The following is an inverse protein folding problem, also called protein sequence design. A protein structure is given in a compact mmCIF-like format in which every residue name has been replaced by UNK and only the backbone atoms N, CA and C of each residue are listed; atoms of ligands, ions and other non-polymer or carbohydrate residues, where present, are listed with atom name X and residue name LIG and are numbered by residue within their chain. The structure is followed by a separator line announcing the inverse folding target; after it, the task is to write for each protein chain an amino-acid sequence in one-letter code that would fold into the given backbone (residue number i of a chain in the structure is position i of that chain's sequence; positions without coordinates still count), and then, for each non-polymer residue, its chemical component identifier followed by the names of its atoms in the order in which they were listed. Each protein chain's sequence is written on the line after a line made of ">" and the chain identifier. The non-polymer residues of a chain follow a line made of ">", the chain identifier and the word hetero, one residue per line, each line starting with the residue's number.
data_IF_584165839752
#
_entry.id   IF_584165839752
#
_cell.length_a   1.000
_cell.length_b   1.000
_cell.length_c   1.000
_cell.angle_alpha   90.00
_cell.angle_beta   90.00
_cell.angle_gamma   90.00
#
_symmetry.space_group_name_H-M   'P 1'
#
loop_
_entity.id
_entity.type
_entity.pdbx_description
1 polymer ?
#
# COMPACT_ATOMS: atom_id res chain seq x y z
N UNK A 1 -21.31 31.98 -34.73
CA UNK A 1 -21.08 30.87 -35.06
C UNK A 1 -19.73 30.03 -35.18
N UNK A 2 -19.51 29.55 -33.78
CA UNK A 2 -18.94 28.10 -33.47
C UNK A 2 -18.01 27.94 -34.48
N UNK A 3 -16.94 26.77 -33.80
CA UNK A 3 -16.72 26.14 -32.70
C UNK A 3 -15.40 25.78 -32.19
N UNK A 4 -15.59 25.66 -31.11
CA UNK A 4 -14.06 24.58 -30.20
C UNK A 4 -13.87 23.32 -30.65
N UNK A 5 -12.69 22.95 -31.42
CA UNK A 5 -12.18 21.83 -31.38
C UNK A 5 -10.92 21.59 -30.80
N UNK A 6 -10.89 20.92 -29.75
CA UNK A 6 -9.59 20.39 -28.70
C UNK A 6 -9.55 19.23 -28.95
N UNK A 7 -8.94 18.66 -29.93
CA UNK A 7 -8.93 17.40 -29.76
C UNK A 7 -6.99 17.26 -28.97
N UNK A 8 -7.28 16.60 -27.95
CA UNK A 8 -5.99 16.26 -27.35
C UNK A 8 -5.73 14.57 -28.08
N UNK A 9 -4.58 14.84 -28.73
CA UNK A 9 -4.25 13.89 -29.44
C UNK A 9 -3.85 12.86 -28.33
N UNK A 10 -4.50 11.76 -28.02
CA UNK A 10 -4.27 10.45 -27.69
C UNK A 10 -3.39 9.77 -28.02
N UNK A 11 -2.09 10.35 -27.79
CA UNK A 11 -1.14 9.09 -28.18
C UNK A 11 -0.68 8.15 -27.32
N UNK A 12 -1.74 7.01 -27.72
CA UNK A 12 -1.40 5.54 -27.90
C UNK A 12 -0.14 4.87 -28.20
N UNK A 13 0.63 4.85 -27.55
CA UNK A 13 1.90 4.46 -27.72
C UNK A 13 2.08 2.99 -27.20
N UNK A 14 1.75 2.20 -28.70
CA UNK A 14 2.13 0.52 -28.42
C UNK A 14 3.39 0.15 -28.18
N UNK A 15 3.40 -0.14 -26.83
CA UNK A 15 4.80 -0.61 -26.39
C UNK A 15 4.65 -1.84 -26.77
N UNK A 16 5.24 -2.66 -27.93
CA UNK A 16 5.76 -3.75 -28.55
C UNK A 16 7.05 -3.67 -27.63
N UNK A 17 6.63 -4.71 -26.79
CA UNK A 17 8.44 -5.46 -26.31
C UNK A 17 7.55 -6.85 -25.86
N UNK A 18 8.24 -7.53 -26.68
CA UNK A 18 8.11 -9.02 -25.66
C UNK A 18 9.35 -8.81 -24.85
N UNK A 19 8.46 -9.74 -23.37
CA UNK A 19 9.31 -9.59 -21.91
C UNK A 19 10.83 -8.70 -21.95
N UNK A 20 10.21 -7.89 -21.45
CA UNK A 20 11.56 -7.02 -21.31
C UNK A 20 11.41 -5.44 -20.22
N UNK A 21 12.30 -4.86 -19.67
CA UNK A 21 12.22 -3.77 -18.88
C UNK A 21 12.44 -2.33 -19.69
N UNK A 22 10.62 -1.75 -19.35
CA UNK A 22 10.50 -0.40 -19.72
C UNK A 22 10.87 0.44 -18.98
N UNK A 23 10.87 1.89 -19.91
CA UNK A 23 11.87 2.82 -19.42
C UNK A 23 10.64 4.03 -19.41
N UNK A 24 11.36 4.76 -18.13
CA UNK A 24 10.70 6.06 -17.46
C UNK A 24 10.62 7.69 -18.90
N UNK A 25 11.03 7.21 -20.29
CA UNK A 25 11.09 8.79 -21.43
C UNK A 25 10.15 9.78 -20.70
N UNK A 26 9.06 9.67 -20.01
CA UNK A 26 7.94 10.69 -20.42
C UNK A 26 7.20 11.27 -19.08
N UNK A 27 7.91 10.78 -18.04
CA UNK A 27 7.14 10.93 -16.52
C UNK A 27 7.93 11.69 -15.66
N UNK A 28 7.43 13.04 -16.01
CA UNK A 28 8.18 14.00 -14.97
C UNK A 28 7.34 14.20 -13.74
N UNK A 29 7.74 13.10 -12.19
CA UNK A 29 7.24 14.08 -11.21
C UNK A 29 8.66 14.35 -10.50
N UNK A 30 8.84 15.81 -9.99
CA UNK A 30 9.97 16.02 -9.63
C UNK A 30 9.63 15.70 -7.82
N UNK A 31 10.69 15.31 -6.93
CA UNK A 31 11.03 14.64 -5.92
C UNK A 31 10.98 16.17 -4.89
N UNK A 32 10.61 16.00 -3.68
CA UNK A 32 10.80 16.60 -2.60
C UNK A 32 9.87 16.75 -1.36
N UNK A 33 10.81 15.32 -0.74
CA UNK A 33 9.76 14.69 0.35
C UNK A 33 11.16 14.05 1.35
N UNK A 34 11.96 15.27 2.02
CA UNK A 34 13.02 14.90 3.17
C UNK A 34 11.96 14.55 4.58
N UNK A 35 11.80 13.35 5.16
CA UNK A 35 11.38 12.86 6.35
C UNK A 35 11.88 12.05 7.72
N UNK A 36 13.03 12.50 8.00
CA UNK A 36 13.72 11.67 9.43
C UNK A 36 12.27 11.43 10.12
N UNK A 37 12.05 9.86 10.36
CA UNK A 37 10.86 9.42 11.31
C UNK A 37 11.84 9.16 12.72
N UNK A 38 11.65 9.68 14.05
CA UNK A 38 11.89 9.71 14.76
C UNK A 38 11.07 7.93 15.62
N UNK A 39 12.31 7.45 16.03
CA UNK A 39 11.70 6.00 16.64
C UNK A 39 11.40 6.31 17.88
N UNK A 40 10.53 5.94 18.60
CA UNK A 40 10.00 5.50 20.21
C UNK A 40 10.17 3.98 20.19
N UNK A 41 11.58 3.93 21.16
CA UNK A 41 11.60 2.99 21.91
C UNK A 41 11.08 2.54 22.88
N UNK A 42 10.06 1.51 23.06
CA UNK A 42 9.25 1.70 24.09
C UNK A 42 9.92 0.06 24.96
N UNK A 43 10.09 0.56 26.43
CA UNK A 43 10.49 -0.44 27.50
C UNK A 43 9.58 -1.83 27.43
N UNK A 44 10.52 -2.86 27.11
CA UNK A 44 9.86 -4.13 27.22
C UNK A 44 8.79 -4.93 28.05
N UNK A 45 8.93 -4.29 29.67
CA UNK A 45 7.74 -4.42 30.20
C UNK A 45 6.58 -3.66 30.06
N UNK A 46 6.49 -2.59 29.59
CA UNK A 46 5.29 -2.07 29.07
C UNK A 46 4.62 -2.73 27.68
N UNK A 47 5.02 -3.59 26.54
CA UNK A 47 5.18 -4.28 26.04
C UNK A 47 4.20 -5.54 26.65
N UNK A 48 4.71 -6.11 27.98
CA UNK A 48 4.11 -7.58 28.47
C UNK A 48 2.83 -6.76 29.09
N UNK A 49 2.78 -5.90 29.65
CA UNK A 49 1.59 -5.56 30.22
C UNK A 49 0.22 -5.18 29.14
N UNK A 50 0.60 -4.44 28.00
CA UNK A 50 0.08 -4.31 26.61
C UNK A 50 -0.78 -5.56 26.23
N UNK A 51 0.05 -6.48 25.83
CA UNK A 51 0.06 -7.40 25.75
C UNK A 51 -1.07 -8.93 26.52
N UNK A 52 -1.16 -8.47 27.74
CA UNK A 52 -1.93 -9.23 28.65
C UNK A 52 -3.61 -8.09 28.63
N UNK A 53 -3.65 -7.31 28.69
CA UNK A 53 -4.66 -6.37 28.23
C UNK A 53 -5.23 -6.21 27.00
N UNK A 54 -4.50 -6.72 25.75
CA UNK A 54 -5.26 -7.16 24.56
C UNK A 54 -5.90 -8.04 25.02
N UNK A 55 -4.93 -9.59 25.19
CA UNK A 55 -5.48 -10.69 25.13
C UNK A 55 -6.81 -11.09 25.84
N UNK A 56 -7.20 -10.00 27.16
CA UNK A 56 -7.94 -10.41 27.76
C UNK A 56 -9.40 -9.57 27.18
N UNK A 57 -8.97 -9.08 26.10
CA UNK A 57 -10.11 -8.61 25.41
C UNK A 57 -10.26 -9.11 23.87
N UNK A 58 -9.94 -10.32 23.96
CA UNK A 58 -9.60 -11.70 22.80
C UNK A 58 -9.22 -10.84 21.24
N UNK A 59 -8.32 -10.11 21.77
CA UNK A 59 -7.33 -9.13 21.08
C UNK A 59 -5.38 -9.96 20.64
N UNK A 60 -5.50 -10.60 19.32
CA UNK A 60 -3.99 -11.19 19.35
C UNK A 60 -3.19 -10.02 18.34
N UNK A 61 -2.36 -9.28 19.45
CA UNK A 61 -1.17 -8.38 18.63
C UNK A 61 -0.35 -9.17 17.43
N UNK A 62 -0.33 -9.13 16.58
CA UNK A 62 0.59 -9.51 15.33
C UNK A 62 2.03 -8.38 14.88
N UNK A 63 3.31 -8.95 15.83
CA UNK A 63 4.31 -8.54 15.34
C UNK A 63 5.08 -8.35 14.01
N UNK A 64 4.88 -7.77 13.36
CA UNK A 64 5.98 -7.33 12.31
C UNK A 64 7.48 -7.41 12.73
N UNK A 65 8.10 -8.08 12.85
CA UNK A 65 9.79 -7.35 13.07
C UNK A 65 10.45 -7.81 12.15
N UNK A 66 10.87 -6.47 11.56
CA UNK A 66 11.84 -5.93 10.64
C UNK A 66 13.35 -6.15 11.58
N UNK A 67 13.89 -7.52 11.20
CA UNK A 67 15.34 -7.78 12.03
C UNK A 67 16.75 -6.39 11.77
N UNK A 68 16.16 -5.72 10.52
CA UNK A 68 17.48 -4.90 10.35
C UNK A 68 17.10 -3.39 11.11
N UNK A 69 16.33 -2.98 11.90
CA UNK A 69 16.84 -1.90 12.44
C UNK A 69 16.02 -1.81 14.12
N UNK A 70 15.81 -2.45 14.63
CA UNK A 70 15.47 -2.95 15.75
C UNK A 70 13.83 -2.21 16.00
N UNK A 71 13.17 -1.55 15.19
CA UNK A 71 12.76 -0.53 15.35
C UNK A 71 10.98 -1.41 15.49
N UNK A 72 9.93 -1.01 16.81
CA UNK A 72 9.43 -1.27 16.33
C UNK A 72 8.23 -0.20 16.05
N UNK A 73 7.46 -0.48 14.90
CA UNK A 73 6.33 0.18 14.51
C UNK A 73 5.30 0.69 14.92
N UNK A 74 5.70 2.43 14.75
CA UNK A 74 4.28 2.83 15.72
C UNK A 74 3.24 2.50 15.76
N UNK A 75 2.70 1.31 14.72
CA UNK A 75 1.13 0.65 14.56
C UNK A 75 1.46 -0.58 14.08
N UNK A 76 0.70 -1.56 15.02
CA UNK A 76 0.86 -3.03 14.88
C UNK A 76 -0.48 -3.18 14.45
N UNK A 77 -0.84 -3.79 13.97
CA UNK A 77 -1.94 -4.91 13.14
C UNK A 77 -2.24 -6.14 14.42
N UNK A 78 -4.01 -6.17 14.55
CA UNK A 78 -4.11 -7.30 15.62
C UNK A 78 -5.15 -8.00 15.03
N UNK A 79 -4.82 -9.08 15.53
CA UNK A 79 -6.87 -10.19 15.17
C UNK A 79 -7.26 -9.82 16.13
N UNK A 80 -8.55 -9.98 15.69
CA UNK A 80 -10.26 -10.40 16.79
C UNK A 80 -10.54 -11.61 16.56
N UNK A 81 -10.53 -12.35 17.65
CA UNK A 81 -10.63 -14.09 17.42
C UNK A 81 -12.45 -13.89 17.54
N UNK A 82 -12.74 -12.87 17.31
CA UNK A 82 -14.74 -12.77 18.17
C UNK A 82 -15.24 -13.08 16.76
N UNK A 83 -14.48 -12.05 16.02
CA UNK A 83 -14.73 -11.49 14.71
C UNK A 83 -14.44 -12.24 13.48
N UNK A 84 -13.33 -12.73 13.99
CA UNK A 84 -12.16 -13.53 12.96
C UNK A 84 -11.60 -12.13 11.64
N UNK A 85 -11.91 -10.72 12.34
CA UNK A 85 -11.10 -9.71 11.62
C UNK A 85 -10.06 -8.84 12.10
N UNK A 86 -9.33 -7.86 10.90
CA UNK A 86 -7.84 -7.23 11.67
C UNK A 86 -8.20 -6.10 11.44
N UNK A 87 -7.85 -5.27 13.18
CA UNK A 87 -7.57 -3.91 12.82
C UNK A 87 -6.15 -3.59 13.48
N UNK A 88 -5.84 -2.01 14.09
CA UNK A 88 -4.63 -1.80 14.29
C UNK A 88 -4.69 -0.47 15.25
N UNK A 89 -3.22 -1.01 16.37
CA UNK A 89 -3.35 -0.61 17.38
C UNK A 89 -2.04 0.22 17.45
N UNK A 90 -2.24 1.41 18.78
CA UNK A 90 -0.89 2.13 18.36
C UNK A 90 -0.25 1.27 19.58
N UNK A 91 1.08 1.07 19.49
CA UNK A 91 2.15 0.57 20.61
C UNK A 91 1.69 0.44 22.02
N UNK A 92 1.22 1.56 22.35
CA UNK A 92 0.77 1.00 23.61
C UNK A 92 -0.85 0.15 24.13
N UNK A 93 -1.54 -0.19 23.09
CA UNK A 93 -2.67 -1.10 22.70
C UNK A 93 -3.73 -0.18 22.73
N UNK A 94 -3.79 1.07 22.34
CA UNK A 94 -5.37 1.74 21.63
C UNK A 94 -5.43 1.31 20.56
N UNK A 95 -6.51 1.20 20.00
CA UNK A 95 -7.30 0.75 19.34
C UNK A 95 -7.05 2.19 18.33
N UNK A 96 -6.52 1.99 16.99
CA UNK A 96 -6.28 3.55 16.02
C UNK A 96 -7.59 3.28 15.01
N UNK A 97 -7.64 1.50 14.27
CA UNK A 97 -8.31 1.13 13.66
C UNK A 97 -9.14 0.23 14.15
N UNK A 98 -10.52 0.46 14.23
CA UNK A 98 -11.28 -1.19 15.00
C UNK A 98 -11.20 -2.43 13.67
N UNK A 99 -11.21 -3.44 14.32
CA UNK A 99 -11.04 -5.00 13.75
C UNK A 99 -12.64 -4.87 12.76
N UNK A 100 -12.28 -4.76 11.25
CA UNK A 100 -13.44 -4.59 10.16
C UNK A 100 -12.84 -5.03 8.83
N UNK A 101 -11.59 -5.07 8.96
CA UNK A 101 -10.62 -5.91 7.88
C UNK A 101 -10.42 -7.60 7.74
N UNK A 102 -10.19 -8.08 6.61
CA UNK A 102 -9.86 -9.32 6.29
C UNK A 102 -8.60 -9.59 6.62
N UNK A 103 -7.74 -8.65 6.34
CA UNK A 103 -6.56 -8.18 6.23
C UNK A 103 -5.54 -6.91 6.73
N UNK A 104 -4.49 -6.44 7.45
CA UNK A 104 -4.09 -5.20 7.26
C UNK A 104 -2.57 -5.46 7.28
N UNK A 105 -1.84 -4.68 6.68
CA UNK A 105 -0.43 -4.56 6.66
C UNK A 105 -0.18 -3.19 6.95
N UNK A 106 1.09 -2.78 7.88
CA UNK A 106 1.18 -1.65 8.67
C UNK A 106 2.68 -0.96 8.07
N UNK A 107 3.29 -1.64 7.10
CA UNK A 107 4.56 -1.26 6.36
C UNK A 107 4.86 -0.50 5.32
N UNK A 108 3.50 0.64 5.10
CA UNK A 108 3.10 1.47 3.82
C UNK A 108 3.46 2.92 3.81
N UNK A 109 4.45 3.19 4.51
CA UNK A 109 4.88 4.76 4.26
C UNK A 109 3.66 5.69 4.57
N UNK A 110 3.52 5.35 6.37
CA UNK A 110 2.69 5.97 6.95
C UNK A 110 1.10 6.29 5.98
N UNK A 111 0.58 5.20 6.10
CA UNK A 111 -0.22 4.40 5.22
C UNK A 111 -0.26 3.02 5.48
N UNK A 112 -1.65 2.53 5.42
CA UNK A 112 -2.06 1.35 5.90
C UNK A 112 -2.44 0.41 4.93
N UNK A 113 -1.96 -0.74 4.15
CA UNK A 113 -2.72 -2.15 3.37
C UNK A 113 -3.98 -2.67 4.32
N UNK A 114 -5.10 -2.53 3.95
CA UNK A 114 -6.05 -3.12 4.25
C UNK A 114 -6.69 -3.74 3.08
N UNK A 115 -7.04 -5.16 3.21
CA UNK A 115 -7.98 -5.81 2.52
C UNK A 115 -9.67 -5.67 2.95
N UNK A 116 -10.31 -5.91 2.26
CA UNK A 116 -11.87 -6.36 2.42
C UNK A 116 -12.21 -7.23 1.58
N UNK A 117 -13.07 -8.13 1.46
CA UNK A 117 -13.44 -9.28 0.65
C UNK A 117 -12.32 -10.00 -1.26
N UNK A 118 -11.06 -10.00 -0.26
CA UNK A 118 -10.40 -10.20 -0.69
C UNK A 118 -9.77 -8.88 -1.68
N UNK A 119 -10.16 -7.41 -1.69
CA UNK A 119 -9.83 -6.22 -2.61
C UNK A 119 -8.98 -5.82 -1.31
N UNK A 120 -7.93 -5.03 -2.11
CA UNK A 120 -7.27 -4.73 -1.50
C UNK A 120 -7.15 -2.79 -1.94
N UNK A 121 -7.28 -2.19 -0.67
CA UNK A 121 -7.05 -0.58 -0.98
C UNK A 121 -6.23 0.23 0.23
N UNK A 122 -5.66 1.18 0.38
CA UNK A 122 -4.79 1.81 0.72
C UNK A 122 -5.45 3.05 2.37
N UNK A 123 -5.37 3.40 3.19
CA UNK A 123 -6.04 4.22 4.50
C UNK A 123 -5.07 4.54 5.30
N UNK A 124 -5.13 5.83 5.60
CA UNK A 124 -4.16 6.48 6.53
C UNK A 124 -4.54 6.23 8.15
N UNK A 125 -3.76 6.72 8.90
CA UNK A 125 -3.63 6.14 10.52
C UNK A 125 -4.72 6.84 11.11
N UNK A 126 -5.68 7.66 10.32
CA UNK A 126 -7.27 8.42 10.62
C UNK A 126 -8.26 7.45 10.02
N UNK A 127 -7.83 6.16 9.23
CA UNK A 127 -9.15 5.11 8.58
C UNK A 127 -9.90 6.25 7.49
N UNK A 128 -9.13 7.61 6.88
CA UNK A 128 -9.68 8.18 5.58
C UNK A 128 -8.69 7.20 4.45
N UNK A 129 -9.95 6.70 3.23
CA UNK A 129 -9.41 6.40 2.17
C UNK A 129 -8.42 7.08 1.26
N UNK A 130 -7.48 6.37 0.90
CA UNK A 130 -6.03 7.51 0.33
C UNK A 130 -6.74 6.23 -1.08
N UNK A 131 -6.86 4.90 -1.12
CA UNK A 131 -7.20 4.32 -2.69
C UNK A 131 -8.28 3.31 -2.07
N UNK A 132 -9.26 3.85 -2.62
CA UNK A 132 -10.56 3.13 -2.47
C UNK A 132 -10.64 1.24 -2.91
N UNK A 133 -11.28 0.68 -1.59
CA UNK A 133 -11.16 -0.62 -1.71
C UNK A 133 -11.69 -1.09 -2.38
N UNK A 134 -12.09 -2.64 -3.55
CA UNK A 134 -12.97 -3.22 -4.13
C UNK A 134 -12.77 -3.10 -5.57
N UNK A 135 -11.63 -2.79 -5.75
CA UNK A 135 -11.35 -2.76 -7.28
C UNK A 135 -10.26 -3.39 -7.71
N UNK A 136 -9.16 -3.66 -6.90
CA UNK A 136 -7.68 -4.14 -7.14
C UNK A 136 -7.31 -5.24 -5.82
N UNK A 137 -6.84 -6.30 -6.55
CA UNK A 137 -7.11 -7.50 -6.15
C UNK A 137 -5.29 -7.25 -5.28
N UNK A 138 -4.69 -6.60 -5.98
CA UNK A 138 -3.58 -6.48 -5.08
C UNK A 138 -3.00 -5.20 -5.30
N UNK A 139 -2.02 -4.30 -4.25
CA UNK A 139 -1.28 -3.13 -4.02
C UNK A 139 -0.26 -3.54 -3.80
N UNK A 140 1.01 -2.99 -4.28
CA UNK A 140 2.39 -3.33 -3.78
C UNK A 140 3.03 -2.47 -3.55
N UNK A 141 3.93 -2.04 -2.63
CA UNK A 141 4.63 -0.94 -2.06
C UNK A 141 5.70 0.07 -2.91
N UNK A 142 4.75 1.57 -2.95
CA UNK A 142 5.36 2.56 -3.28
C UNK A 142 6.53 2.36 -4.03
N UNK A 143 7.02 2.57 -5.49
CA UNK A 143 8.24 2.79 -4.92
C UNK A 143 8.47 4.15 -6.31
N UNK A 144 9.40 5.47 -6.04
CA UNK A 144 9.64 6.25 -7.31
C UNK A 144 8.23 7.01 -7.53
N UNK A 145 7.14 6.90 -6.64
CA UNK A 145 6.03 7.58 -6.84
C UNK A 145 4.63 6.55 -7.49
N UNK A 146 5.28 5.46 -8.06
CA UNK A 146 4.46 4.36 -8.34
C UNK A 146 4.08 2.90 -7.55
N UNK A 147 2.82 3.00 -7.95
CA UNK A 147 2.30 1.71 -6.96
C UNK A 147 1.88 0.14 -8.18
N UNK A 148 3.15 -0.95 -8.29
CA UNK A 148 2.50 -1.80 -8.66
C UNK A 148 1.14 -2.41 -8.05
N UNK A 149 -0.03 -2.55 -8.97
CA UNK A 149 -1.07 -2.72 -8.42
C UNK A 149 -2.34 -4.12 -9.96
N UNK A 150 -2.96 -5.03 -9.07
CA UNK A 150 -3.57 -5.73 -9.78
C UNK A 150 -4.83 -5.73 -10.26
N UNK A 151 -5.47 -5.62 -11.52
CA UNK A 151 -6.98 -5.09 -11.68
C UNK A 151 -7.27 -6.24 -12.59
N UNK A 152 -8.17 -7.47 -12.10
CA UNK A 152 -8.95 -8.85 -12.46
C UNK A 152 -7.49 -9.38 -13.01
N UNK A 153 -6.67 -10.31 -14.26
CA UNK A 153 -5.84 -10.86 -14.62
C UNK A 153 -4.60 -10.13 -14.91
N UNK A 154 -4.79 -8.53 -14.96
CA UNK A 154 -3.29 -8.13 -15.18
C UNK A 154 -2.87 -6.68 -14.13
N UNK A 155 -1.81 -6.69 -14.12
CA UNK A 155 -0.71 -6.08 -13.69
C UNK A 155 -0.17 -4.57 -14.53
N UNK A 156 -0.30 -3.63 -13.54
CA UNK A 156 -0.30 -2.37 -14.35
C UNK A 156 0.08 -1.50 -12.82
N UNK A 157 0.27 -0.30 -12.99
CA UNK A 157 0.58 0.82 -12.26
C UNK A 157 -0.26 1.45 -11.50
N UNK A 158 -0.34 2.48 -10.47
CA UNK A 158 -0.82 3.63 -9.86
C UNK A 158 0.26 4.78 -9.38
N UNK A 159 -0.54 5.71 -10.04
CA UNK A 159 0.48 7.13 -8.34
C UNK A 159 -0.13 6.87 -7.70
N UNK A 160 0.72 7.64 -7.02
CA UNK A 160 -0.05 7.85 -5.28
C UNK A 160 -1.33 8.38 -4.88
N UNK A 161 -2.21 8.55 -5.68
CA UNK A 161 -3.35 8.87 -5.82
C UNK A 161 -4.58 7.81 -6.02
N UNK A 162 -4.31 6.55 -6.48
CA UNK A 162 -4.63 5.53 -7.09
C UNK A 162 -5.18 5.36 -8.29
N UNK A 163 -4.66 6.84 -9.19
CA UNK A 163 -5.28 6.52 -10.22
C UNK A 163 -4.01 5.75 -11.65
N UNK A 164 -4.76 5.43 -12.44
CA UNK A 164 -4.19 4.37 -13.10
C UNK A 164 -2.76 5.34 -13.81
N UNK A 165 -1.57 4.60 -14.20
CA UNK A 165 -0.53 5.69 -15.04
C UNK A 165 0.40 4.05 -16.31
N UNK A 166 -0.17 3.04 -16.12
CA UNK A 166 -0.14 2.05 -16.54
C UNK A 166 -0.91 0.86 -17.30
N UNK A 167 -1.37 0.71 -17.83
CA UNK A 167 -2.46 -0.28 -18.07
C UNK A 167 -2.70 -1.40 -17.60
N UNK A 168 -3.72 -2.54 -17.25
CA UNK A 168 -3.46 -3.30 -16.63
C UNK A 168 -3.30 -4.66 -17.11
N UNK A 169 -2.23 -4.53 -18.02
CA UNK A 169 -2.25 -5.50 -19.32
C UNK A 169 -0.65 -6.56 -19.55
N UNK A 170 -0.40 -6.53 -18.38
CA UNK A 170 0.70 -7.60 -17.91
C UNK A 170 0.81 -8.17 -17.30
N UNK A 171 1.17 -9.94 -17.05
CA UNK A 171 0.92 -11.49 -16.51
C UNK A 171 1.48 -10.92 -15.11
N UNK A 172 2.55 -10.07 -15.17
CA UNK A 172 3.55 -9.72 -14.09
C UNK A 172 4.76 -8.54 -13.98
N UNK A 173 4.33 -7.68 -13.08
CA UNK A 173 5.34 -6.47 -13.25
C UNK A 173 6.70 -6.59 -11.77
N UNK A 174 7.51 -5.67 -11.87
CA UNK A 174 8.46 -5.94 -10.70
C UNK A 174 7.95 -4.55 -10.46
N UNK A 175 8.76 -3.87 -9.06
CA UNK A 175 8.85 -2.58 -8.89
C UNK A 175 9.15 -2.02 -9.72
N UNK A 176 8.76 -0.44 -9.47
CA UNK A 176 9.38 0.44 -10.53
C UNK A 176 10.84 1.17 -9.61
N UNK A 177 11.93 0.98 -10.19
CA UNK A 177 13.08 1.30 -9.93
C UNK A 177 13.74 1.90 -11.29
N UNK A 178 14.78 2.58 -10.59
CA UNK A 178 16.05 3.74 -11.48
C UNK A 178 15.52 4.16 -12.76
N UNK A 179 13.50 4.95 -12.85
CA UNK A 179 13.00 4.79 -13.72
C UNK A 179 12.52 3.73 -14.77
N UNK A 180 12.82 2.29 -14.14
CA UNK A 180 12.31 1.52 -14.83
C UNK A 180 11.31 0.31 -14.57
N UNK A 181 10.51 -0.62 -15.15
CA UNK A 181 10.23 -1.82 -14.58
C UNK A 181 10.42 -2.90 -15.49
N UNK A 182 10.48 -4.25 -15.00
CA UNK A 182 9.92 -5.33 -16.17
C UNK A 182 8.88 -5.93 -16.00
N UNK A 183 8.60 -5.99 -16.99
CA UNK A 183 7.10 -6.83 -16.81
C UNK A 183 7.03 -8.21 -18.47
N UNK A 184 6.11 -8.97 -17.67
CA UNK A 184 5.78 -10.10 -18.70
C UNK A 184 4.06 -9.72 -19.15
N UNK A 185 3.91 -10.05 -20.55
CA UNK A 185 2.73 -9.88 -21.76
C UNK A 185 2.44 -11.65 -21.68
N UNK A 186 1.00 -11.68 -21.67
CA UNK A 186 0.31 -12.51 -22.05
C UNK A 186 -0.13 -12.19 -23.58
#
# INVERSE_FOLDING_TARGET
>A
MLSISSTVSKLMFVITIFSGCVSKKNYTHTDGIKKKSEITIIPTEKVVHTTREMTSRNIIPLYQFDVSDNSIYAFQSFYNSKTGEYGIADSSGNIIIPSKYDWVRTNFNNSFRVALKGKVGLIDPNDNVLIPIGKYSMIDEPNEGLMPAKLGNGWGYLDMNGSPIVDFVFTHVTSFRQGRFCSERT
#
